data_IF_809398718223
#
_entry.id   IF_809398718223
#
_cell.length_a   1.000
_cell.length_b   1.000
_cell.length_c   1.000
_cell.angle_alpha   90.00
_cell.angle_beta   90.00
_cell.angle_gamma   90.00
#
_symmetry.space_group_name_H-M   'P 1'
#
loop_
_entity.id
_entity.type
_entity.pdbx_description
1 polymer ?
#
# COMPACT_ATOMS: atom_id res chain seq x y z
N UNK A 1 -89.36 2.01 -19.22
CA UNK A 1 -88.56 3.23 -18.90
C UNK A 1 -87.29 2.19 -18.67
N UNK A 2 -86.48 1.58 -19.41
CA UNK A 2 -85.14 1.55 -18.64
C UNK A 2 -84.04 1.90 -19.11
N UNK A 3 -83.59 2.65 -18.46
CA UNK A 3 -81.91 3.62 -18.52
C UNK A 3 -80.71 2.52 -18.59
N UNK A 4 -79.90 2.73 -19.74
CA UNK A 4 -78.74 2.04 -19.78
C UNK A 4 -77.48 3.04 -19.11
N UNK A 5 -76.41 1.76 -18.34
CA UNK A 5 -75.50 2.73 -17.34
C UNK A 5 -74.23 2.81 -18.73
N UNK A 6 -73.74 3.78 -18.64
CA UNK A 6 -72.33 3.91 -19.52
C UNK A 6 -71.07 4.12 -18.50
N UNK A 7 -70.44 3.40 -19.03
CA UNK A 7 -68.69 2.95 -18.21
C UNK A 7 -68.11 3.97 -18.54
N UNK A 8 -67.44 4.75 -18.25
CA UNK A 8 -66.50 5.15 -18.20
C UNK A 8 -65.25 4.66 -18.01
N UNK A 9 -64.32 4.43 -18.70
CA UNK A 9 -62.59 4.01 -17.91
C UNK A 9 -61.84 5.54 -17.68
N UNK A 10 -61.30 5.15 -16.84
CA UNK A 10 -59.87 6.38 -16.30
C UNK A 10 -58.94 5.46 -16.77
N UNK A 11 -58.05 5.66 -17.79
CA UNK A 11 -56.37 5.96 -17.94
C UNK A 11 -55.72 6.24 -16.32
N UNK A 12 -54.95 5.89 -15.64
CA UNK A 12 -54.16 6.35 -14.74
C UNK A 12 -52.74 6.39 -15.33
N UNK A 13 -51.96 7.36 -15.98
CA UNK A 13 -50.59 7.38 -16.38
C UNK A 13 -49.90 7.80 -15.10
N UNK A 14 -49.05 6.55 -15.13
CA UNK A 14 -48.01 6.40 -13.92
C UNK A 14 -46.79 7.76 -14.34
N UNK A 15 -46.84 8.42 -13.95
CA UNK A 15 -45.24 9.71 -14.28
C UNK A 15 -44.17 9.24 -13.35
N UNK A 16 -43.58 7.96 -14.18
CA UNK A 16 -41.90 7.81 -13.93
C UNK A 16 -41.09 8.65 -13.34
N UNK A 17 -41.32 8.91 -11.63
CA UNK A 17 -39.81 9.86 -11.55
C UNK A 17 -38.68 8.91 -11.76
N UNK A 18 -37.70 9.45 -12.64
CA UNK A 18 -36.09 9.36 -13.16
C UNK A 18 -35.50 9.93 -11.40
N UNK A 19 -35.44 9.09 -10.63
CA UNK A 19 -34.39 9.58 -9.71
C UNK A 19 -32.98 9.29 -9.95
N UNK A 20 -32.42 10.44 -10.54
CA UNK A 20 -31.27 10.04 -10.84
C UNK A 20 -30.05 10.28 -9.29
N UNK A 21 -29.49 9.59 -9.41
CA UNK A 21 -28.68 9.41 -8.03
C UNK A 21 -27.46 10.04 -8.76
N UNK A 22 -27.44 11.11 -7.87
CA UNK A 22 -26.07 11.84 -8.08
C UNK A 22 -25.03 11.24 -7.29
N UNK A 23 -24.25 10.85 -7.95
CA UNK A 23 -23.10 10.15 -7.22
C UNK A 23 -22.44 10.78 -6.48
N UNK A 24 -22.31 11.12 -5.46
CA UNK A 24 -21.27 12.16 -4.50
C UNK A 24 -20.14 12.25 -4.99
N UNK A 25 -19.54 13.33 -5.23
CA UNK A 25 -18.72 13.70 -5.38
C UNK A 25 -17.53 13.53 -4.07
N UNK A 26 -17.11 12.43 -3.83
CA UNK A 26 -16.09 12.21 -2.43
C UNK A 26 -14.48 12.82 -2.85
N UNK A 27 -14.30 14.15 -2.57
CA UNK A 27 -12.78 14.23 -2.42
C UNK A 27 -12.01 13.91 -1.97
N UNK A 28 -10.96 12.75 -2.17
CA UNK A 28 -10.19 11.95 -1.29
C UNK A 28 -9.56 13.08 0.58
N UNK A 29 -9.48 12.19 0.43
CA UNK A 29 -9.13 12.96 2.42
C UNK A 29 -7.35 13.17 2.18
N UNK A 30 -6.80 14.32 2.03
CA UNK A 30 -5.46 14.48 2.05
C UNK A 30 -4.78 14.78 3.59
N UNK A 31 -3.70 14.99 4.09
CA UNK A 31 -2.61 14.77 5.53
C UNK A 31 -1.57 14.96 4.85
N UNK A 32 -0.67 15.80 5.87
CA UNK A 32 0.39 15.78 6.18
C UNK A 32 1.01 15.57 7.52
N UNK A 33 2.30 15.30 7.59
CA UNK A 33 2.78 14.57 8.57
C UNK A 33 4.37 15.09 8.89
N UNK A 34 4.97 15.71 9.85
CA UNK A 34 6.26 15.98 10.15
C UNK A 34 7.00 15.30 10.93
N UNK A 35 8.10 14.25 10.92
CA UNK A 35 8.62 13.36 11.58
C UNK A 35 9.95 13.56 11.33
N UNK A 36 10.59 13.80 12.92
CA UNK A 36 12.23 14.04 12.82
C UNK A 36 12.52 12.76 13.27
N UNK A 37 13.26 11.84 12.88
CA UNK A 37 13.90 10.96 12.75
C UNK A 37 15.51 11.36 13.35
N UNK A 38 15.72 10.76 14.77
CA UNK A 38 17.21 11.44 15.07
C UNK A 38 18.29 10.42 14.55
N UNK A 39 19.52 11.49 14.72
CA UNK A 39 21.04 10.73 14.59
C UNK A 39 21.80 9.33 15.36
N UNK A 40 21.49 9.03 14.55
CA UNK A 40 22.46 7.53 15.06
C UNK A 40 22.66 6.71 14.07
N UNK A 41 22.45 5.23 14.96
CA UNK A 41 22.70 4.04 13.99
C UNK A 41 21.79 3.58 12.66
N UNK A 42 20.74 4.32 13.62
CA UNK A 42 19.16 4.36 12.10
C UNK A 42 17.63 4.55 12.22
N UNK A 43 16.89 4.91 11.70
CA UNK A 43 15.66 4.85 12.06
C UNK A 43 14.88 3.44 10.62
N UNK A 44 14.26 3.02 11.05
CA UNK A 44 12.86 2.25 10.47
C UNK A 44 11.94 3.73 10.17
N UNK A 45 11.69 3.67 9.06
CA UNK A 45 10.46 4.49 8.82
C UNK A 45 9.64 3.60 7.67
N UNK A 46 7.86 3.96 8.28
CA UNK A 46 6.67 3.74 7.11
C UNK A 46 5.88 4.74 6.39
N UNK A 47 6.17 5.05 5.27
CA UNK A 47 5.43 6.09 4.70
C UNK A 47 3.39 5.98 4.68
N UNK A 48 2.93 6.76 5.62
CA UNK A 48 1.23 6.18 5.93
C UNK A 48 0.47 6.82 4.46
N UNK A 49 1.03 7.67 3.59
CA UNK A 49 0.24 8.23 2.23
C UNK A 49 0.52 7.58 0.90
N UNK A 50 -0.43 7.80 0.31
CA UNK A 50 0.25 7.50 -0.99
C UNK A 50 -0.38 8.55 -1.99
N UNK A 51 -0.26 8.55 -3.46
CA UNK A 51 -0.40 9.52 -4.37
C UNK A 51 -1.92 9.43 -4.61
N UNK A 52 -2.67 10.64 -5.08
CA UNK A 52 -3.97 10.77 -5.52
C UNK A 52 -4.23 9.64 -6.79
N UNK A 53 -5.28 9.37 -7.05
CA UNK A 53 -5.86 8.74 -7.93
C UNK A 53 -5.63 8.84 -8.87
N UNK A 54 -4.87 8.69 -9.86
CA UNK A 54 -5.25 9.22 -11.65
C UNK A 54 -5.99 8.71 -12.84
N UNK A 55 -6.64 7.64 -11.98
CA UNK A 55 -7.60 6.79 -12.83
C UNK A 55 -8.22 5.64 -11.71
N UNK A 56 -9.63 5.84 -12.21
CA UNK A 56 -10.43 4.79 -11.43
C UNK A 56 -11.19 3.86 -12.01
N UNK A 57 -11.52 2.93 -12.03
CA UNK A 57 -12.39 2.12 -13.04
C UNK A 57 -12.44 0.63 -13.07
N UNK A 58 -13.41 -0.18 -13.43
CA UNK A 58 -13.36 -1.80 -12.95
C UNK A 58 -12.95 -2.06 -14.26
N UNK A 59 -12.05 -3.69 -13.48
CA UNK A 59 -11.98 -4.72 -14.67
C UNK A 59 -13.00 -5.10 -15.51
N UNK A 60 -13.53 -5.31 -16.41
CA UNK A 60 -14.18 -6.09 -17.32
C UNK A 60 -13.62 -7.66 -17.97
N UNK A 61 -12.01 -7.70 -18.01
CA UNK A 61 -11.97 -9.03 -18.61
C UNK A 61 -10.58 -9.32 -18.30
N UNK A 62 -9.73 -10.23 -18.16
CA UNK A 62 -8.63 -10.62 -17.89
C UNK A 62 -7.45 -11.75 -18.69
N UNK A 63 -6.65 -11.12 -19.30
CA UNK A 63 -5.64 -12.04 -20.37
C UNK A 63 -4.08 -12.75 -19.33
N UNK A 64 -4.42 -13.54 -18.59
CA UNK A 64 -3.17 -13.98 -17.57
C UNK A 64 -1.84 -14.29 -18.97
N UNK A 65 -0.61 -13.62 -18.35
CA UNK A 65 0.68 -14.38 -18.67
C UNK A 65 1.87 -13.73 -17.57
N UNK A 66 2.86 -13.61 -17.86
CA UNK A 66 4.03 -13.36 -17.09
C UNK A 66 4.12 -11.98 -16.99
N UNK A 67 3.68 -10.77 -18.09
CA UNK A 67 2.79 -9.31 -18.13
C UNK A 67 0.99 -9.97 -18.35
N UNK A 68 0.46 -9.73 -17.73
CA UNK A 68 -1.01 -9.82 -17.88
C UNK A 68 -2.07 -8.63 -18.25
N UNK A 69 -2.47 -8.74 -19.17
CA UNK A 69 -3.39 -7.76 -19.66
C UNK A 69 -4.72 -7.69 -18.93
N UNK A 70 -5.17 -6.41 -18.79
CA UNK A 70 -6.71 -6.39 -18.01
C UNK A 70 -7.47 -5.33 -18.51
N UNK A 71 -8.63 -5.20 -19.04
CA UNK A 71 -9.55 -4.59 -19.77
C UNK A 71 -10.06 -3.40 -18.95
N UNK A 72 -9.85 -2.25 -19.32
CA UNK A 72 -10.16 -1.11 -18.28
C UNK A 72 -10.85 0.01 -19.84
N UNK A 73 -11.89 0.27 -19.57
CA UNK A 73 -12.33 1.69 -20.35
C UNK A 73 -12.15 2.77 -19.65
N UNK A 74 -11.67 3.78 -20.77
CA UNK A 74 -11.50 5.43 -20.30
C UNK A 74 -10.37 5.78 -20.18
N UNK A 75 -9.55 5.12 -20.57
CA UNK A 75 -8.01 5.28 -20.11
C UNK A 75 -7.50 6.38 -21.58
N UNK A 76 -6.16 7.14 -21.23
CA UNK A 76 -5.76 7.46 -22.01
C UNK A 76 -4.35 6.85 -22.73
N UNK A 77 -4.35 6.69 -23.66
CA UNK A 77 -3.02 5.50 -24.26
C UNK A 77 -1.71 6.65 -23.81
N UNK A 78 -0.97 5.74 -22.90
CA UNK A 78 0.63 5.50 -22.57
C UNK A 78 0.40 6.67 -21.21
N UNK A 79 -0.58 6.80 -20.78
CA UNK A 79 -0.21 7.94 -19.57
C UNK A 79 -0.11 7.86 -18.64
N UNK A 80 0.16 6.25 -18.70
CA UNK A 80 0.43 5.34 -17.18
C UNK A 80 1.81 3.95 -17.57
N UNK A 81 2.58 4.47 -18.54
CA UNK A 81 3.20 3.38 -18.60
C UNK A 81 4.62 3.60 -17.87
N UNK A 82 5.14 2.68 -17.72
CA UNK A 82 6.66 2.36 -16.83
C UNK A 82 7.60 3.24 -17.39
N UNK A 83 8.35 3.62 -15.74
CA UNK A 83 9.58 4.47 -16.30
C UNK A 83 10.32 3.31 -16.98
N UNK A 84 11.71 4.47 -17.39
CA UNK A 84 12.90 3.66 -17.80
C UNK A 84 13.70 2.45 -16.74
N UNK A 85 13.31 2.88 -16.17
CA UNK A 85 14.26 2.06 -14.53
C UNK A 85 13.13 1.37 -13.58
N UNK A 86 12.24 2.25 -12.81
CA UNK A 86 11.49 2.14 -12.14
C UNK A 86 10.08 2.24 -12.93
N UNK A 87 9.32 1.49 -12.01
CA UNK A 87 7.75 1.62 -12.59
C UNK A 87 7.31 2.73 -11.96
N UNK A 88 6.53 3.88 -12.87
CA UNK A 88 5.92 5.28 -12.61
C UNK A 88 4.88 4.68 -12.07
N UNK A 89 3.81 3.31 -12.17
CA UNK A 89 2.44 3.69 -11.84
C UNK A 89 2.21 2.36 -11.51
N UNK A 90 1.29 1.97 -9.92
CA UNK A 90 0.60 0.74 -9.91
C UNK A 90 -0.68 0.83 -9.91
N UNK A 91 -1.52 -0.19 -10.23
CA UNK A 91 -2.85 -0.56 -9.85
C UNK A 91 -2.93 -1.07 -8.81
N UNK A 92 -4.07 -1.04 -8.32
CA UNK A 92 -4.32 -1.74 -6.85
C UNK A 92 -6.19 -1.77 -6.79
N UNK A 93 -6.06 -2.97 -6.48
CA UNK A 93 -7.98 -3.55 -6.08
C UNK A 93 -8.40 -2.64 -5.34
N UNK A 94 -9.71 -2.10 -5.82
CA UNK A 94 -10.03 -1.13 -4.41
C UNK A 94 -11.32 -1.61 -3.59
N UNK A 95 -12.12 -3.13 -4.28
CA UNK A 95 -13.09 -3.92 -4.02
C UNK A 95 -13.01 -4.77 -4.81
N UNK A 96 -13.01 -6.20 -3.83
CA UNK A 96 -13.36 -7.65 -4.43
C UNK A 96 -14.88 -7.94 -4.42
N UNK A 97 -15.52 -7.63 -5.70
CA UNK A 97 -17.46 -7.78 -5.43
C UNK A 97 -17.49 -8.93 -5.10
N UNK A 98 -16.67 -10.40 -5.70
CA UNK A 98 -16.57 -11.88 -5.72
C UNK A 98 -16.33 -12.51 -4.18
N UNK A 99 -17.71 -12.30 -3.49
CA UNK A 99 -17.42 -13.52 -2.66
C UNK A 99 -17.90 -14.80 -2.38
N UNK A 100 -17.65 -14.95 -3.63
CA UNK A 100 -17.63 -16.48 -4.36
C UNK A 100 -16.32 -17.37 -4.31
N UNK A 101 -15.07 -16.98 -4.69
CA UNK A 101 -14.22 -17.60 -5.33
C UNK A 101 -13.35 -18.29 -3.92
N UNK A 102 -13.52 -17.57 -2.63
CA UNK A 102 -12.38 -17.50 -1.61
C UNK A 102 -10.98 -17.05 -1.45
N UNK A 103 -10.51 -16.40 -2.56
CA UNK A 103 -9.20 -15.66 -2.67
C UNK A 103 -9.31 -13.91 -2.77
N UNK A 104 -9.15 -13.59 -1.82
CA UNK A 104 -9.25 -12.04 -1.14
C UNK A 104 -8.57 -10.70 -2.28
N UNK A 105 -8.74 -10.41 -3.76
CA UNK A 105 -7.86 -9.70 -3.78
C UNK A 105 -7.92 -8.21 -3.06
N UNK A 106 -8.91 -7.88 -3.04
CA UNK A 106 -8.31 -6.58 -2.17
C UNK A 106 -7.45 -6.15 -1.49
N UNK A 107 -7.23 -4.66 -2.03
CA UNK A 107 -5.68 -4.23 -1.45
C UNK A 107 -4.51 -4.75 -2.91
N UNK A 108 -5.03 -5.77 -3.62
CA UNK A 108 -3.50 -6.18 -4.68
C UNK A 108 -3.07 -5.02 -4.94
N UNK A 109 -1.51 -4.88 -5.00
CA UNK A 109 -0.85 -3.61 -6.08
C UNK A 109 -0.09 -4.57 -6.98
N UNK A 110 -0.05 -4.10 -8.47
CA UNK A 110 0.27 -4.50 -9.41
C UNK A 110 1.10 -3.75 -10.20
N UNK A 111 2.56 -3.71 -10.74
CA UNK A 111 3.00 -2.54 -11.56
C UNK A 111 2.92 -2.29 -12.71
N UNK A 112 2.26 -1.13 -13.01
CA UNK A 112 1.94 -1.10 -14.45
C UNK A 112 3.58 -1.26 -15.49
N UNK A 113 2.93 -1.76 -16.41
CA UNK A 113 4.02 -1.84 -17.58
C UNK A 113 3.47 -0.72 -18.64
N UNK A 114 2.73 -0.68 -18.98
CA UNK A 114 1.92 -0.11 -20.19
C UNK A 114 0.61 -0.09 -20.46
N UNK A 115 0.12 1.08 -20.82
CA UNK A 115 -1.39 1.27 -21.12
C UNK A 115 -1.44 1.44 -22.53
N UNK A 116 -3.11 1.18 -22.99
CA UNK A 116 -4.19 1.85 -24.34
C UNK A 116 -5.14 2.37 -23.56
N UNK A 117 -5.86 2.78 -24.50
CA UNK A 117 -7.35 3.34 -24.53
C UNK A 117 -8.39 2.21 -23.41
N UNK A 118 -8.52 1.05 -23.66
CA UNK A 118 -8.85 0.22 -23.40
C UNK A 118 -8.67 -1.19 -22.45
N UNK A 119 -7.07 -1.15 -22.29
CA UNK A 119 -6.58 -1.92 -21.51
C UNK A 119 -5.33 -1.16 -20.78
N UNK A 120 -4.99 -2.31 -19.54
CA UNK A 120 -3.62 -1.59 -18.70
C UNK A 120 -2.64 -2.80 -19.31
N UNK A 121 -1.80 -3.02 -19.08
CA UNK A 121 -0.90 -4.53 -18.78
C UNK A 121 0.07 -4.26 -17.10
N UNK A 122 -0.12 -5.43 -16.51
CA UNK A 122 0.44 -5.37 -15.63
C UNK A 122 1.75 -6.79 -15.14
N UNK A 123 2.51 -6.06 -14.24
CA UNK A 123 3.36 -7.29 -14.09
C UNK A 123 2.78 -8.43 -12.95
N UNK A 124 3.06 -9.53 -13.60
CA UNK A 124 2.38 -10.81 -13.02
C UNK A 124 1.40 -11.65 -13.82
N UNK A 125 1.62 -12.94 -13.46
CA UNK A 125 0.67 -13.25 -13.77
C UNK A 125 -0.96 -13.29 -12.50
N UNK A 126 -1.98 -12.82 -13.37
CA UNK A 126 -2.84 -12.23 -12.53
C UNK A 126 -4.02 -13.48 -12.25
N UNK A 127 -4.07 -14.37 -12.59
CA UNK A 127 -4.85 -15.44 -12.56
C UNK A 127 -4.23 -16.49 -11.50
N UNK A 128 -2.85 -16.43 -10.69
CA UNK A 128 -2.19 -16.65 -9.59
C UNK A 128 -2.59 -15.85 -8.37
N UNK A 129 -2.97 -15.03 -8.71
CA UNK A 129 -3.62 -14.05 -8.06
C UNK A 129 -5.23 -13.77 -7.77
N UNK A 130 -5.79 -14.67 -7.59
CA UNK A 130 -7.37 -14.82 -8.07
C UNK A 130 -8.13 -13.70 -8.74
N UNK A 131 -7.54 -12.76 -9.63
CA UNK A 131 -8.43 -11.71 -10.75
C UNK A 131 -9.14 -12.18 -11.13
N UNK A 132 -10.70 -12.03 -11.63
CA UNK A 132 -11.41 -12.44 -12.86
C UNK A 132 -12.29 -11.25 -13.45
N UNK A 133 -12.02 -10.21 -13.31
CA UNK A 133 -12.12 -9.44 -14.17
C UNK A 133 -13.85 -8.63 -13.91
N UNK A 134 -13.58 -8.59 -12.89
CA UNK A 134 -14.79 -7.76 -12.43
C UNK A 134 -14.62 -6.90 -11.09
N UNK A 135 -13.54 -6.51 -11.12
CA UNK A 135 -12.77 -5.93 -9.54
C UNK A 135 -12.75 -4.22 -10.09
N UNK A 136 -12.92 -3.42 -8.87
CA UNK A 136 -12.67 -2.28 -8.96
C UNK A 136 -11.52 -1.82 -8.61
N UNK A 137 -10.59 -1.02 -9.79
CA UNK A 137 -9.51 -0.22 -9.09
C UNK A 137 -8.99 1.25 -9.14
N UNK A 138 -8.07 1.42 -8.79
CA UNK A 138 -7.18 2.72 -8.97
C UNK A 138 -5.79 2.60 -9.60
N UNK A 139 -5.16 3.53 -10.79
CA UNK A 139 -4.21 3.62 -10.80
C UNK A 139 -3.72 4.79 -10.49
N UNK A 140 -2.50 4.37 -9.44
CA UNK A 140 -1.60 5.91 -8.94
C UNK A 140 -0.31 5.38 -9.77
N UNK A 141 0.19 6.80 -8.97
CA UNK A 141 1.74 6.88 -9.28
C UNK A 141 2.47 6.29 -8.01
N UNK A 142 3.42 5.85 -8.26
CA UNK A 142 4.30 4.88 -7.32
C UNK A 142 4.44 6.43 -6.27
N UNK A 143 4.90 6.15 -4.63
CA UNK A 143 5.88 7.26 -3.93
C UNK A 143 7.12 6.83 -4.27
N UNK A 144 8.27 7.77 -5.01
CA UNK A 144 9.60 7.91 -4.71
C UNK A 144 10.35 8.22 -3.72
N UNK A 145 12.02 8.07 -3.84
CA UNK A 145 12.28 8.34 -2.91
C UNK A 145 12.72 9.93 -2.81
N UNK A 146 12.54 10.64 -4.15
CA UNK A 146 12.89 11.79 -4.13
C UNK A 146 11.60 12.79 -3.50
N UNK A 147 10.12 11.96 -3.51
CA UNK A 147 9.02 12.73 -3.14
C UNK A 147 8.86 13.04 -1.84
N UNK A 148 9.23 11.68 -1.16
CA UNK A 148 9.30 11.12 0.74
C UNK A 148 10.05 12.10 1.14
N UNK A 149 11.28 12.31 0.28
CA UNK A 149 12.57 13.35 0.86
C UNK A 149 12.26 14.81 0.41
N UNK A 150 11.65 15.05 -0.06
CA UNK A 150 11.02 16.58 -0.72
C UNK A 150 10.94 17.74 0.42
N UNK A 151 11.73 18.47 0.44
CA UNK A 151 11.41 19.45 1.61
C UNK A 151 11.82 18.80 3.18
N UNK A 152 12.67 18.03 3.17
CA UNK A 152 13.17 17.13 4.14
C UNK A 152 14.58 17.98 4.84
N UNK A 153 15.20 17.83 5.73
CA UNK A 153 15.82 18.93 6.25
C UNK A 153 16.77 17.88 6.86
N UNK A 154 18.32 18.19 7.56
CA UNK A 154 19.20 17.38 7.90
C UNK A 154 19.98 16.55 6.99
N UNK A 155 19.76 15.98 6.03
CA UNK A 155 20.23 14.59 5.14
C UNK A 155 21.84 15.67 4.87
N UNK A 156 22.38 14.75 5.12
CA UNK A 156 23.77 15.22 4.29
C UNK A 156 24.34 14.26 3.14
N UNK A 157 24.95 15.00 2.71
CA UNK A 157 25.29 14.35 1.21
C UNK A 157 26.13 13.31 0.95
N UNK A 158 26.36 12.23 0.52
CA UNK A 158 26.80 11.16 0.07
C UNK A 158 27.24 10.32 1.42
N UNK A 159 26.61 10.89 2.91
CA UNK A 159 26.92 10.47 4.32
C UNK A 159 25.88 9.65 4.70
N UNK A 160 24.61 10.21 4.58
CA UNK A 160 23.57 9.54 5.22
C UNK A 160 23.20 8.32 3.82
N UNK A 161 22.76 7.15 4.26
CA UNK A 161 21.13 6.27 3.01
C UNK A 161 20.49 5.89 4.45
N UNK A 162 19.76 5.69 2.45
CA UNK A 162 18.20 4.98 2.81
C UNK A 162 18.56 3.85 1.99
N UNK A 163 18.26 2.41 2.87
CA UNK A 163 17.73 1.54 1.97
C UNK A 163 16.37 0.72 2.14
N UNK A 164 16.05 0.53 1.19
CA UNK A 164 14.91 -0.13 0.88
C UNK A 164 15.02 -1.83 0.84
N UNK A 165 14.28 -2.71 1.47
CA UNK A 165 14.65 -3.97 1.45
C UNK A 165 13.33 -4.46 0.42
N UNK A 166 13.30 -5.26 -0.49
CA UNK A 166 12.92 -6.16 -1.34
C UNK A 166 11.89 -4.93 -2.35
N UNK A 167 12.83 -3.63 -2.85
CA UNK A 167 12.25 -2.95 -3.46
C UNK A 167 12.87 -3.34 -5.16
N UNK A 168 13.49 -3.92 -5.38
CA UNK A 168 13.33 -4.42 -6.64
C UNK A 168 13.05 -5.91 -7.05
N UNK A 169 12.60 -6.61 -6.22
CA UNK A 169 12.41 -8.06 -5.85
C UNK A 169 12.46 -8.79 -4.37
N UNK A 170 11.99 -10.02 -4.43
CA UNK A 170 12.37 -10.71 -2.84
C UNK A 170 13.71 -10.82 -2.33
N UNK A 171 14.15 -10.53 -1.50
CA UNK A 171 15.37 -10.64 -0.99
C UNK A 171 16.43 -9.39 -1.31
N UNK A 172 16.09 -8.53 -2.19
CA UNK A 172 16.89 -7.38 -2.25
C UNK A 172 17.15 -6.35 -1.34
N UNK A 173 18.39 -5.37 -1.08
CA UNK A 173 18.77 -4.44 -0.67
C UNK A 173 19.23 -3.57 -1.79
N UNK A 174 18.46 -2.70 -1.87
CA UNK A 174 18.70 -1.15 -2.63
C UNK A 174 19.02 0.02 -1.85
N UNK A 175 20.34 0.53 -2.04
CA UNK A 175 20.48 1.53 -1.11
C UNK A 175 21.29 2.54 -1.75
N UNK A 176 20.78 4.50 -1.22
CA UNK A 176 20.52 5.35 -1.96
C UNK A 176 21.24 6.46 -1.24
N UNK A 177 22.36 7.22 -1.40
CA UNK A 177 22.40 8.68 -1.04
C UNK A 177 22.22 9.78 -1.24
N UNK A 178 21.94 10.77 -0.76
CA UNK A 178 21.80 12.24 -1.45
C UNK A 178 22.62 12.71 -2.07
N UNK A 179 22.64 13.37 -3.28
CA UNK A 179 23.21 13.78 -4.13
C UNK A 179 23.63 15.54 -4.16
N UNK A 180 23.51 15.58 -2.99
CA UNK A 180 23.53 17.02 -2.27
C UNK A 180 22.63 18.12 -3.15
N UNK A 181 21.81 17.60 -4.40
CA UNK A 181 21.41 18.60 -5.21
C UNK A 181 19.65 18.42 -5.10
N UNK A 182 19.34 18.00 -4.14
CA UNK A 182 17.80 17.02 -3.85
C UNK A 182 17.79 15.88 -4.93
N UNK A 183 18.24 15.06 -5.25
CA UNK A 183 18.61 13.75 -6.02
C UNK A 183 18.92 12.66 -4.74
N UNK A 184 19.26 11.61 -5.28
CA UNK A 184 19.36 10.52 -4.96
C UNK A 184 20.35 9.59 -5.89
N UNK A 185 21.49 8.93 -5.44
CA UNK A 185 22.30 8.01 -6.08
C UNK A 185 22.69 6.48 -5.55
N UNK A 186 22.62 5.58 -5.92
CA UNK A 186 22.65 4.27 -6.05
C UNK A 186 24.22 4.57 -5.30
N UNK A 187 24.06 3.97 -4.11
CA UNK A 187 25.03 3.59 -2.79
C UNK A 187 26.15 2.49 -3.80
N UNK A 188 26.08 1.69 -4.32
CA UNK A 188 26.52 0.55 -5.16
C UNK A 188 27.56 1.13 -6.31
N UNK A 189 27.29 2.36 -7.24
CA UNK A 189 28.00 3.27 -8.17
C UNK A 189 28.44 5.12 -7.94
N UNK A 190 27.34 5.61 -7.23
CA UNK A 190 27.62 6.70 -6.93
C UNK A 190 27.59 7.94 -8.32
N UNK A 191 26.65 7.00 -9.18
CA UNK A 191 26.61 7.22 -10.38
C UNK A 191 24.94 7.27 -10.82
N UNK A 192 24.43 5.89 -10.40
CA UNK A 192 22.75 5.66 -11.36
C UNK A 192 22.07 6.51 -10.32
N UNK A 193 21.12 7.46 -10.77
CA UNK A 193 19.87 7.84 -10.52
C UNK A 193 18.88 7.23 -9.66
N UNK A 194 19.08 7.30 -8.10
CA UNK A 194 17.73 6.67 -7.56
C UNK A 194 16.78 7.46 -7.25
N UNK A 195 16.38 8.66 -7.59
CA UNK A 195 15.31 9.74 -6.85
C UNK A 195 13.78 9.26 -7.63
N UNK A 196 13.89 8.38 -8.29
CA UNK A 196 13.04 7.53 -9.14
C UNK A 196 12.37 6.32 -8.34
N UNK A 197 13.46 5.58 -7.42
CA UNK A 197 13.20 4.20 -6.42
C UNK A 197 12.08 4.64 -5.79
N UNK A 198 11.26 3.18 -5.92
CA UNK A 198 10.02 3.21 -5.54
C UNK A 198 9.86 2.65 -3.94
N UNK A 199 9.15 3.15 -3.19
CA UNK A 199 8.48 2.94 -2.19
C UNK A 199 7.75 2.37 -2.11
N UNK A 200 7.42 1.18 -2.28
CA UNK A 200 5.51 0.28 -2.20
C UNK A 200 4.95 1.00 -1.17
N UNK A 201 3.36 1.10 -1.76
CA UNK A 201 2.22 1.63 -0.38
C UNK A 201 2.74 0.48 0.70
N UNK A 202 2.64 0.65 2.01
CA UNK A 202 2.79 -0.02 3.45
C UNK A 202 4.02 -1.02 3.64
N UNK A 203 4.90 -0.88 3.08
CA UNK A 203 6.50 -1.20 2.99
C UNK A 203 7.52 0.34 3.72
N UNK A 204 8.16 -0.82 4.39
CA UNK A 204 9.43 0.79 5.01
C UNK A 204 10.77 0.63 4.38
N UNK A 205 11.21 1.50 4.84
CA UNK A 205 12.90 1.90 4.87
C UNK A 205 13.58 1.91 6.03
N UNK A 206 14.76 2.09 5.27
CA UNK A 206 15.96 2.01 6.80
C UNK A 206 16.78 3.46 6.59
N UNK A 207 16.52 4.24 7.11
CA UNK A 207 17.28 5.63 7.07
C UNK A 207 18.64 5.31 7.93
N UNK A 208 19.74 5.72 7.70
CA UNK A 208 20.91 5.78 8.66
C UNK A 208 21.23 7.56 8.28
N UNK A 209 21.24 8.22 9.61
CA UNK A 209 21.74 9.09 9.32
C UNK A 209 22.73 9.83 11.18
N UNK A 210 23.61 10.80 10.37
CA UNK A 210 24.19 10.70 11.39
C UNK A 210 23.84 12.23 12.19
N UNK A 211 22.99 12.82 11.73
CA UNK A 211 22.37 13.88 12.49
C UNK A 211 21.13 14.38 12.29
N UNK A 212 20.56 14.47 13.19
CA UNK A 212 18.73 14.63 13.01
C UNK A 212 18.06 15.24 11.66
N UNK A 213 17.04 14.24 11.17
CA UNK A 213 16.43 14.36 9.28
C UNK A 213 15.02 14.73 10.24
N UNK A 214 14.44 15.70 8.95
CA UNK A 214 13.41 15.85 9.19
C UNK A 214 12.52 15.52 8.10
N UNK A 215 11.69 14.77 8.21
CA UNK A 215 10.92 14.32 6.80
C UNK A 215 9.72 14.73 7.07
N UNK A 216 9.11 15.41 6.05
CA UNK A 216 7.67 15.97 5.77
C UNK A 216 7.07 15.48 4.67
N UNK A 217 5.86 14.52 4.66
CA UNK A 217 5.60 13.81 4.39
C UNK A 217 3.68 14.10 4.12
N UNK A 218 3.35 14.15 2.82
CA UNK A 218 1.46 14.42 2.28
C UNK A 218 1.17 13.69 1.09
N UNK A 219 -0.09 13.58 1.22
CA UNK A 219 -0.41 12.74 0.21
C UNK A 219 -2.20 12.83 0.43
N UNK A 220 -2.72 11.64 -0.12
CA UNK A 220 -4.35 11.02 0.19
C UNK A 220 -3.79 10.17 1.17
N UNK A 221 -4.80 9.77 2.16
CA UNK A 221 -5.15 9.30 2.92
C UNK A 221 -5.88 7.80 2.51
N UNK A 222 -5.45 6.68 3.06
CA UNK A 222 -5.74 5.21 2.54
C UNK A 222 -7.02 4.98 3.50
N UNK A 223 -8.06 4.53 2.62
CA UNK A 223 -9.15 4.39 3.76
C UNK A 223 -9.35 2.98 3.23
N UNK A 224 -9.02 2.27 2.44
CA UNK A 224 -9.02 0.73 1.81
C UNK A 224 -8.10 -0.09 2.23
N UNK A 225 -7.98 -1.24 2.20
CA UNK A 225 -6.53 -2.24 2.36
C UNK A 225 -5.71 -2.11 1.70
N UNK A 226 -4.03 -2.47 1.72
CA UNK A 226 -3.23 -2.16 1.01
C UNK A 226 -2.57 -4.08 1.34
N UNK A 227 -2.74 -5.33 0.14
CA UNK A 227 -1.42 -6.39 0.56
C UNK A 227 -0.14 -5.72 0.49
N UNK A 228 0.82 -5.80 1.31
CA UNK A 228 1.96 -5.95 1.42
C UNK A 228 2.84 -7.04 1.30
N UNK A 229 3.57 -7.67 0.36
CA UNK A 229 4.16 -9.10 0.36
C UNK A 229 4.61 -9.18 1.21
N UNK A 230 4.73 -10.25 2.00
CA UNK A 230 5.89 -10.55 3.32
C UNK A 230 6.36 -12.32 2.50
N UNK A 231 8.26 -11.98 2.38
CA UNK A 231 8.82 -12.86 1.56
C UNK A 231 9.78 -13.44 2.59
N UNK A 232 9.80 -14.99 2.33
CA UNK A 232 10.15 -15.60 3.01
C UNK A 232 12.09 -15.71 2.95
N UNK A 233 11.89 -15.83 4.57
CA UNK A 233 13.89 -15.80 4.71
C UNK A 233 14.60 -14.53 4.16
N UNK A 234 13.84 -13.55 4.03
CA UNK A 234 14.37 -12.15 3.72
C UNK A 234 13.54 -11.22 5.14
N UNK A 235 14.43 -10.07 4.83
CA UNK A 235 13.61 -8.77 6.01
C UNK A 235 12.48 -8.12 5.37
N UNK A 236 11.19 -8.11 5.62
CA UNK A 236 10.20 -7.48 5.53
C UNK A 236 9.87 -6.25 6.32
N UNK A 237 10.01 -4.91 5.90
CA UNK A 237 9.37 -3.77 6.31
C UNK A 237 8.34 -3.15 6.24
N UNK A 238 7.22 -3.65 7.13
CA UNK A 238 5.81 -3.21 7.11
C UNK A 238 5.08 -1.97 7.92
N UNK A 239 4.63 -1.32 7.45
CA UNK A 239 3.71 0.06 8.19
C UNK A 239 2.11 -0.08 8.36
N UNK A 240 2.06 0.59 8.73
CA UNK A 240 0.44 0.93 8.59
C UNK A 240 0.36 2.18 7.18
N UNK A 241 -0.80 1.96 6.89
CA UNK A 241 -1.67 3.19 6.07
C UNK A 241 -2.20 4.03 6.49
N UNK A 242 -1.85 4.64 7.88
CA UNK A 242 -2.99 5.35 8.74
C UNK A 242 -1.90 6.54 9.12
N UNK A 243 -1.97 7.70 8.96
CA UNK A 243 -0.99 8.77 9.89
C UNK A 243 -1.54 8.91 10.90
N UNK A 244 -1.31 7.99 12.14
CA UNK A 244 -1.73 7.58 13.33
C UNK A 244 -0.86 8.14 14.16
N UNK A 245 -0.32 8.58 15.62
CA UNK A 245 0.16 8.24 16.75
C UNK A 245 0.39 6.94 17.44
N UNK A 246 -0.63 5.92 17.08
CA UNK A 246 -0.75 4.94 18.09
C UNK A 246 -1.76 4.25 16.80
N UNK A 247 -1.23 2.67 16.53
CA UNK A 247 -1.80 2.24 16.21
C UNK A 247 -1.75 0.68 16.53
N UNK A 248 -2.60 -0.13 16.95
CA UNK A 248 -2.09 -1.56 17.38
C UNK A 248 -2.38 -2.30 16.03
N UNK A 249 -1.19 -2.98 15.60
CA UNK A 249 -1.36 -4.19 14.19
C UNK A 249 -1.98 -4.78 14.48
N UNK A 250 -2.30 -5.37 15.51
CA UNK A 250 -3.44 -6.56 15.90
C UNK A 250 -4.58 -6.74 15.82
N UNK A 251 -5.02 -5.07 15.87
CA UNK A 251 -6.53 -4.83 16.36
C UNK A 251 -7.20 -5.21 15.21
N UNK A 252 -6.88 -5.74 14.18
CA UNK A 252 -7.81 -6.09 13.11
C UNK A 252 -7.84 -7.50 12.93
N UNK A 253 -6.67 -8.37 13.37
CA UNK A 253 -6.27 -9.56 13.34
C UNK A 253 -5.38 -9.65 11.44
N UNK A 254 -5.17 -8.66 10.73
CA UNK A 254 -4.63 -9.17 9.58
C UNK A 254 -3.20 -9.10 9.66
N UNK A 255 -2.27 -8.64 10.71
CA UNK A 255 -0.80 -9.44 11.02
C UNK A 255 -0.73 -10.60 11.14
N UNK A 256 -1.85 -11.17 11.85
CA UNK A 256 -1.86 -12.25 12.79
C UNK A 256 -2.16 -13.29 11.32
N UNK A 257 -3.29 -13.22 10.77
CA UNK A 257 -3.48 -13.95 9.55
C UNK A 257 -2.07 -14.17 8.68
N UNK A 258 -1.65 -13.20 8.43
CA UNK A 258 -0.07 -13.14 7.50
C UNK A 258 1.15 -13.75 7.82
N UNK A 259 1.12 -14.35 9.08
CA UNK A 259 2.12 -14.84 10.25
C UNK A 259 1.75 -16.02 10.36
N UNK A 260 3.06 -17.34 10.23
CA UNK A 260 2.48 -18.54 10.45
C UNK A 260 3.31 -19.10 12.29
N UNK A 261 2.21 -19.24 12.84
CA UNK A 261 1.90 -19.46 14.27
C UNK A 261 3.36 -20.27 14.72
N UNK A 262 3.54 -19.55 15.96
CA UNK A 262 5.36 -19.66 16.68
C UNK A 262 6.25 -20.04 15.94
N UNK A 263 6.78 -19.33 14.35
CA UNK A 263 7.56 -19.63 13.08
C UNK A 263 7.92 -18.18 13.17
N UNK A 264 6.57 -17.45 12.38
CA UNK A 264 7.23 -16.08 11.72
C UNK A 264 7.53 -15.20 13.37
N UNK A 265 8.35 -14.21 13.06
CA UNK A 265 8.93 -13.32 14.00
C UNK A 265 8.64 -11.85 13.84
N UNK A 266 8.11 -11.27 14.59
CA UNK A 266 7.54 -9.67 14.34
C UNK A 266 8.67 -9.02 15.60
N UNK A 267 9.26 -8.01 14.74
CA UNK A 267 10.14 -7.44 15.72
C UNK A 267 9.97 -5.64 15.97
N UNK A 268 10.16 -4.92 16.65
CA UNK A 268 9.84 -3.48 16.80
C UNK A 268 11.50 -2.76 17.20
N UNK A 269 11.69 -2.10 16.71
CA UNK A 269 12.90 -1.31 16.70
C UNK A 269 12.98 0.27 17.04
N UNK A 270 13.71 0.44 18.12
CA UNK A 270 13.55 2.03 18.57
C UNK A 270 14.66 2.53 17.66
N UNK A 271 13.63 4.02 17.41
CA UNK A 271 14.09 5.46 16.20
C UNK A 271 15.31 5.76 16.97
N UNK A 272 16.21 5.99 15.84
CA UNK A 272 17.90 6.35 16.08
C UNK A 272 18.92 5.70 16.80
N UNK A 273 18.45 4.56 17.33
CA UNK A 273 19.68 3.45 17.48
C UNK A 273 19.65 2.13 17.12
N UNK A 274 18.21 1.61 16.45
CA UNK A 274 18.19 0.40 16.10
C UNK A 274 18.35 -1.34 16.67
N UNK A 275 18.10 -0.85 18.29
CA UNK A 275 18.14 -1.95 19.29
C UNK A 275 16.46 -2.49 18.96
N UNK A 276 15.98 -3.76 19.16
CA UNK A 276 15.08 -4.46 19.14
C UNK A 276 14.45 -4.15 20.44
N UNK A 277 13.36 -3.76 20.78
CA UNK A 277 12.58 -3.35 21.53
C UNK A 277 11.38 -4.23 21.88
N UNK A 278 10.75 -4.88 20.95
CA UNK A 278 10.05 -6.09 21.26
C UNK A 278 9.91 -6.98 20.08
N UNK A 279 9.97 -8.20 20.42
CA UNK A 279 9.89 -9.69 19.68
C UNK A 279 8.89 -10.70 19.91
N UNK A 280 8.37 -10.55 19.14
CA UNK A 280 6.97 -11.56 19.25
C UNK A 280 6.14 -13.01 18.17
N UNK A 281 5.88 -13.72 18.38
CA UNK A 281 5.33 -14.68 17.32
C UNK A 281 3.75 -14.49 17.33
N UNK A 282 3.16 -14.67 16.04
CA UNK A 282 2.13 -15.47 16.13
C UNK A 282 1.49 -16.69 16.87
N UNK A 283 0.41 -16.59 17.85
CA UNK A 283 -0.35 -17.87 18.55
C UNK A 283 -1.17 -18.53 17.71
N UNK A 284 -1.71 -18.04 16.46
CA UNK A 284 -2.45 -18.69 15.76
C UNK A 284 -3.35 -18.32 16.02
N UNK A 285 -4.30 -17.55 17.12
CA UNK A 285 -5.48 -17.64 17.47
C UNK A 285 -6.20 -16.04 17.41
N UNK A 286 -5.69 -15.08 16.84
CA UNK A 286 -5.75 -13.81 16.51
C UNK A 286 -4.39 -12.92 17.47
N UNK A 287 -3.73 -13.55 17.95
CA UNK A 287 -2.55 -12.55 19.37
C UNK A 287 -1.27 -12.70 18.79
N UNK A 288 -0.47 -11.92 19.35
CA UNK A 288 1.24 -12.68 19.75
C UNK A 288 1.55 -12.59 21.02
N UNK A 289 2.78 -13.50 20.94
CA UNK A 289 3.15 -13.90 22.33
C UNK A 289 4.55 -13.19 22.25
N UNK A 290 5.42 -13.13 23.52
CA UNK A 290 6.42 -12.51 23.68
C UNK A 290 7.52 -13.77 23.37
N UNK A 291 8.35 -13.57 22.51
CA UNK A 291 9.76 -15.00 21.84
C UNK A 291 10.38 -15.65 23.34
N UNK A 292 10.33 -14.83 24.47
CA UNK A 292 11.19 -15.02 25.68
C UNK A 292 10.55 -15.97 26.02
N UNK A 293 9.31 -16.10 26.44
CA UNK A 293 8.54 -16.99 27.20
C UNK A 293 7.54 -18.11 26.19
N UNK A 294 7.02 -17.35 25.02
CA UNK A 294 5.74 -17.88 24.60
C UNK A 294 4.66 -17.72 24.55
N UNK A 295 4.01 -17.44 25.79
CA UNK A 295 3.17 -17.41 27.16
C UNK A 295 2.53 -16.35 26.93
N UNK A 296 3.46 -14.74 27.10
CA UNK A 296 2.88 -13.74 27.54
C UNK A 296 2.37 -13.05 26.35
N UNK A 297 1.39 -12.54 26.29
CA UNK A 297 0.61 -11.78 25.52
C UNK A 297 1.11 -10.79 25.14
N UNK A 298 1.54 -10.22 23.88
CA UNK A 298 1.97 -8.66 23.39
C UNK A 298 1.24 -7.95 22.58
N UNK A 299 1.09 -6.26 22.91
CA UNK A 299 0.38 -5.93 22.15
C UNK A 299 1.41 -5.18 21.41
N UNK A 300 1.06 -4.87 19.71
CA UNK A 300 2.10 -4.38 18.87
C UNK A 300 2.04 -3.10 18.17
N UNK A 301 2.21 -2.18 19.16
CA UNK A 301 1.91 -0.58 19.04
C UNK A 301 2.82 0.07 17.72
N UNK A 302 2.33 0.65 16.84
CA UNK A 302 3.55 1.73 16.02
C UNK A 302 3.06 3.01 16.10
N UNK A 303 3.98 3.96 16.01
CA UNK A 303 3.57 5.61 15.21
C UNK A 303 3.44 5.01 13.57
N UNK A 304 1.78 5.22 12.96
CA UNK A 304 1.51 5.38 11.44
C UNK A 304 2.50 6.56 11.01
N UNK A 305 2.78 7.80 11.41
CA UNK A 305 4.08 8.74 11.43
C UNK A 305 5.09 8.79 11.00
N UNK A 306 5.82 7.34 11.89
CA UNK A 306 7.05 7.28 11.88
C UNK A 306 7.75 5.87 11.92
N UNK A 307 7.10 5.08 12.45
CA UNK A 307 7.07 3.48 12.45
C UNK A 307 6.78 2.76 11.55
N UNK A 308 7.83 1.33 11.75
CA UNK A 308 7.40 0.19 10.76
C UNK A 308 7.96 -0.79 11.85
N UNK A 309 7.38 -1.86 11.42
CA UNK A 309 8.11 -3.07 12.26
C UNK A 309 8.87 -3.92 11.08
N UNK A 310 9.88 -4.86 11.51
CA UNK A 310 10.03 -5.88 11.15
C UNK A 310 9.69 -7.20 10.92
N UNK A 311 9.51 -8.20 9.67
CA UNK A 311 8.89 -9.42 9.90
C UNK A 311 9.57 -10.45 9.25
N UNK A 312 9.87 -11.37 10.07
CA UNK A 312 10.81 -12.55 9.54
C UNK A 312 9.80 -13.25 9.01
N UNK A 313 9.50 -13.51 8.26
CA UNK A 313 8.72 -14.87 7.53
C UNK A 313 9.15 -16.64 7.31
N UNK A 314 8.57 -17.31 7.45
CA UNK A 314 8.91 -18.43 6.68
C UNK A 314 8.51 -19.23 5.95
N UNK A 315 7.27 -18.77 5.29
CA UNK A 315 6.65 -18.89 3.98
C UNK A 315 6.55 -17.19 3.68
N UNK A 316 6.12 -17.64 2.03
CA UNK A 316 5.45 -16.20 1.56
C UNK A 316 3.94 -16.00 1.67
N UNK A 317 4.00 -15.06 1.79
CA UNK A 317 2.53 -14.55 2.81
C UNK A 317 1.73 -13.32 2.62
N UNK A 318 0.98 -12.83 2.55
CA UNK A 318 0.59 -11.47 2.36
C UNK A 318 -0.19 -10.40 3.53
N UNK A 319 0.87 -9.46 4.31
CA UNK A 319 0.10 -8.98 5.39
C UNK A 319 -1.04 -7.38 4.62
N UNK A 320 -2.24 -7.64 5.21
CA UNK A 320 -3.36 -6.38 4.71
C UNK A 320 -3.33 -5.12 5.69
N UNK A 321 -2.08 -4.55 4.88
CA UNK A 321 -2.03 -3.27 6.04
C UNK A 321 -3.62 -2.42 5.83
N UNK A 322 -4.14 -2.15 6.82
CA UNK A 322 -5.40 -1.86 7.10
C UNK A 322 -5.04 -0.26 6.43
N UNK A 323 -6.40 0.11 6.23
CA UNK A 323 -6.64 1.71 5.71
C UNK A 323 -8.17 2.63 6.42
N UNK A 324 -8.71 1.17 6.94
CA UNK A 324 -10.26 1.73 7.01
C UNK A 324 -9.95 1.92 8.67
N UNK A 325 -10.63 2.95 9.22
CA UNK A 325 -10.84 3.68 10.68
C UNK A 325 -11.84 2.39 11.02
N UNK A 326 -11.16 1.71 12.02
CA UNK A 326 -11.81 0.82 13.22
C UNK A 326 -12.50 1.61 14.00
N UNK A 327 -13.63 1.66 14.14
CA UNK A 327 -15.11 2.70 14.94
C UNK A 327 -14.27 2.47 16.75
N UNK A 328 -13.64 2.98 17.39
CA UNK A 328 -13.16 3.22 18.79
C UNK A 328 -14.83 3.34 19.60
#
# INVERSE_FOLDING_TARGET
>A
MKRTPVKTIFAASVLGLAVSSASAVTTEVVGYTSTTLPGGAGSIFAPSFINANAFQGSITGTTPGAESVLSLAGLSASAYDAGEIFPAYYLEVLDDTNGADGLDTEGLVLDVVSNGTGSVTVVGDVSALGLQGDEQVAIRKHLTLGQLFDGATGLLQFTDVVSIYNGSGAGTLDSYVPDGAGGWLDLSDFVTVGTDAVIYPGTGIVLNNVQDVTIVASGTVKETPTQVPLYAGTVNLIGVMKPVSSFDLLSDGALDDALLQFTDVVTTYSVGTLQATQSAVSDGAGGLLDVADFVTPVDLVVDGTADAVVVNAAANSVYKATGTVIPQ
#
